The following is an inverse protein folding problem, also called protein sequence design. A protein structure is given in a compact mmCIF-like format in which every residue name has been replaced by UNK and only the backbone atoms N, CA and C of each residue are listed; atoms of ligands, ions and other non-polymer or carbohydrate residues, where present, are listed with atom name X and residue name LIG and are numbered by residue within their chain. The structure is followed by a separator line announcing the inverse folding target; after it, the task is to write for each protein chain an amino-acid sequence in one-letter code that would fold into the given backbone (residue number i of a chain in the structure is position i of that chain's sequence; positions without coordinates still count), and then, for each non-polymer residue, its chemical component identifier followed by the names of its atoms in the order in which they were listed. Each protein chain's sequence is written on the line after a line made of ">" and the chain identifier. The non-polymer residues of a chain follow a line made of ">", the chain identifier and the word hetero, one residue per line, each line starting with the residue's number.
data_IF_078172083455
#
_entry.id   IF_078172083455
#
_cell.length_a   1.000
_cell.length_b   1.000
_cell.length_c   1.000
_cell.angle_alpha   90.00
_cell.angle_beta   90.00
_cell.angle_gamma   90.00
#
_symmetry.space_group_name_H-M   'P 1'
#
loop_
_entity.id
_entity.type
_entity.pdbx_description
1 polymer ?
#
# COMPACT_ATOMS: atom_id res chain seq x y z
N UNK A 1 12.05 -4.29 12.85
CA UNK A 1 11.18 -4.44 11.82
C UNK A 1 9.63 -3.92 12.47
N UNK A 2 9.17 -2.82 12.15
CA UNK A 2 8.14 -2.36 12.99
C UNK A 2 7.72 -0.86 11.76
N UNK A 3 6.58 -1.18 10.89
CA UNK A 3 5.72 -0.11 10.10
C UNK A 3 4.97 0.66 10.80
N UNK A 4 5.16 2.28 10.73
CA UNK A 4 4.21 2.90 11.20
C UNK A 4 3.85 4.29 9.83
N UNK A 5 2.27 5.03 9.70
CA UNK A 5 1.98 5.66 9.47
C UNK A 5 3.00 7.31 9.98
N UNK A 6 3.46 7.76 8.81
CA UNK A 6 3.35 9.18 9.14
C UNK A 6 3.64 9.96 7.77
N UNK A 7 3.37 11.39 8.07
CA UNK A 7 3.53 12.69 7.13
C UNK A 7 4.61 12.33 6.45
N UNK A 8 4.97 11.96 5.07
CA UNK A 8 6.28 12.18 4.65
C UNK A 8 7.03 13.66 4.46
N UNK A 9 7.91 13.49 4.96
CA UNK A 9 8.62 14.88 5.16
C UNK A 9 8.61 15.27 4.06
N UNK A 10 8.47 16.67 3.43
CA UNK A 10 8.57 17.62 2.60
C UNK A 10 9.73 17.45 2.22
N UNK A 11 10.95 17.93 2.87
CA UNK A 11 12.70 17.80 2.13
C UNK A 11 12.57 16.58 2.09
N UNK A 12 12.09 15.80 2.47
CA UNK A 12 12.13 14.01 1.63
C UNK A 12 11.78 13.83 0.32
N UNK A 13 10.26 14.12 -0.44
CA UNK A 13 9.82 14.57 -1.39
C UNK A 13 10.62 14.76 -2.40
N UNK A 14 11.86 15.42 -3.17
CA UNK A 14 12.74 15.72 -3.79
C UNK A 14 13.58 14.57 -4.09
N UNK A 15 14.02 13.67 -2.85
CA UNK A 15 14.79 12.55 -3.18
C UNK A 15 14.08 11.38 -3.56
N UNK A 16 12.54 11.24 -3.51
CA UNK A 16 12.06 10.82 -4.19
C UNK A 16 11.39 10.66 -5.60
N UNK A 17 11.67 9.70 -6.58
CA UNK A 17 11.25 9.74 -7.97
C UNK A 17 10.21 9.11 -8.48
N UNK A 18 9.10 10.07 -8.05
CA UNK A 18 7.34 9.75 -8.05
C UNK A 18 7.24 9.00 -9.24
N UNK A 19 7.99 9.37 -10.59
CA UNK A 19 7.57 8.71 -11.76
C UNK A 19 8.11 7.27 -11.82
N UNK A 20 8.86 6.62 -10.67
CA UNK A 20 8.92 5.35 -10.54
C UNK A 20 7.99 4.63 -10.26
N UNK A 21 6.72 5.25 -9.37
CA UNK A 21 5.58 4.94 -9.42
C UNK A 21 4.61 5.23 -10.85
N UNK A 22 4.15 4.54 -11.24
CA UNK A 22 2.81 3.99 -12.14
C UNK A 22 1.91 3.84 -12.00
N UNK A 23 1.02 4.75 -12.66
CA UNK A 23 -0.17 4.05 -12.59
C UNK A 23 -1.13 2.48 -13.69
N UNK A 24 -2.20 2.43 -13.57
CA UNK A 24 -2.65 1.43 -14.44
C UNK A 24 -2.52 1.31 -15.40
N UNK A 25 -2.06 2.26 -16.17
CA UNK A 25 -1.74 2.88 -17.91
C UNK A 25 -0.47 2.83 -18.05
N UNK A 26 0.83 2.35 -16.85
CA UNK A 26 2.14 2.89 -16.95
C UNK A 26 2.58 4.00 -16.88
N UNK A 27 1.36 5.03 -16.50
CA UNK A 27 1.42 6.33 -16.77
C UNK A 27 2.58 6.45 -15.64
N UNK A 28 3.62 7.66 -15.57
CA UNK A 28 4.16 8.09 -14.63
C UNK A 28 3.22 8.78 -13.45
N UNK A 29 3.19 8.31 -12.03
CA UNK A 29 2.56 9.34 -11.09
C UNK A 29 2.62 10.13 -10.92
N UNK A 30 2.08 11.52 -11.22
CA UNK A 30 1.67 12.78 -11.27
C UNK A 30 1.07 12.92 -9.57
N UNK A 31 1.88 12.80 -8.26
CA UNK A 31 1.74 13.55 -7.15
C UNK A 31 0.39 13.77 -7.03
N UNK A 32 -0.62 13.42 -6.94
CA UNK A 32 -1.55 13.35 -6.79
C UNK A 32 -2.15 15.09 -5.95
N UNK A 33 -2.89 16.13 -6.83
CA UNK A 33 -3.12 17.06 -6.33
C UNK A 33 -4.30 16.42 -4.71
N UNK A 34 -4.55 15.24 -4.50
CA UNK A 34 -5.35 14.67 -3.58
C UNK A 34 -4.63 14.19 -2.34
N UNK A 35 -4.40 15.06 -1.36
CA UNK A 35 -4.34 14.52 0.52
C UNK A 35 -3.77 13.77 0.85
N UNK A 36 -2.93 12.72 0.45
CA UNK A 36 -2.35 11.58 1.08
C UNK A 36 -0.85 11.92 0.83
N UNK A 37 -0.40 12.60 1.95
CA UNK A 37 1.14 13.18 2.79
C UNK A 37 1.49 12.17 3.20
N UNK A 38 1.13 10.97 3.81
CA UNK A 38 1.22 10.07 4.48
C UNK A 38 1.54 8.48 3.16
N UNK A 39 2.90 7.74 4.10
CA UNK A 39 3.55 7.01 3.92
C UNK A 39 2.95 6.09 5.03
N UNK A 40 3.49 4.63 4.93
CA UNK A 40 3.43 3.10 6.34
C UNK A 40 4.94 2.80 5.83
N UNK A 41 5.81 3.61 6.38
CA UNK A 41 7.54 3.16 6.35
C UNK A 41 7.94 2.32 7.24
N UNK A 42 9.58 1.73 7.67
CA UNK A 42 9.94 1.22 7.99
C UNK A 42 11.12 1.89 7.88
N UNK A 43 11.35 2.60 8.81
CA UNK A 43 13.04 3.12 9.05
C UNK A 43 13.94 2.52 9.43
N UNK A 44 13.99 0.86 9.92
CA UNK A 44 15.78 0.53 9.72
C UNK A 44 15.54 -0.67 8.37
N UNK A 45 14.51 -0.74 7.61
CA UNK A 45 14.79 -1.43 6.46
C UNK A 45 14.51 -0.09 5.45
N UNK A 46 14.64 1.23 5.77
CA UNK A 46 14.42 2.00 4.85
C UNK A 46 13.23 1.62 3.41
N UNK A 47 12.23 1.18 4.04
CA UNK A 47 10.85 0.64 3.43
C UNK A 47 9.61 1.29 3.28
N UNK A 48 8.98 1.74 2.05
CA UNK A 48 7.97 2.80 2.44
C UNK A 48 6.87 1.94 1.54
N UNK A 49 5.51 1.81 2.12
CA UNK A 49 4.84 2.03 1.23
C UNK A 49 3.74 3.11 0.87
N UNK A 50 3.34 3.17 -0.31
CA UNK A 50 2.69 4.43 -0.49
C UNK A 50 1.18 3.52 -1.59
N UNK A 51 0.01 4.57 -1.09
CA UNK A 51 -1.29 4.43 -1.77
C UNK A 51 -1.11 4.96 -3.00
N UNK A 52 -1.17 4.75 -4.34
CA UNK A 52 -1.26 4.95 -5.47
C UNK A 52 -2.88 5.03 -6.11
N UNK A 53 -3.74 4.61 -6.08
CA UNK A 53 -4.98 4.84 -6.65
C UNK A 53 -5.77 3.79 -5.40
N UNK A 54 -7.34 4.21 -5.99
CA UNK A 54 -7.86 3.31 -5.92
C UNK A 54 -8.90 3.20 -7.27
N UNK A 55 -9.44 2.53 -7.29
CA UNK A 55 -10.65 2.11 -8.62
C UNK A 55 -11.60 1.35 -8.16
N UNK A 56 -13.36 1.40 -8.76
CA UNK A 56 -14.19 0.32 -8.51
C UNK A 56 -14.97 0.96 -7.56
N UNK A 57 -15.96 0.14 -6.78
CA UNK A 57 -16.21 0.62 -5.33
C UNK A 57 -17.43 1.37 -5.51
N UNK A 58 -17.56 2.55 -7.01
CA UNK A 58 -18.68 3.02 -7.44
C UNK A 58 -20.62 2.68 -7.45
N UNK A 59 -20.82 1.45 -6.77
CA UNK A 59 -21.70 0.51 -6.56
C UNK A 59 -21.58 -0.45 -5.80
N UNK A 60 -23.08 0.03 -4.80
CA UNK A 60 -23.19 -1.10 -3.89
C UNK A 60 -22.63 -2.37 -3.95
N UNK A 61 -21.99 -3.05 -3.29
CA UNK A 61 -21.52 -4.27 -3.15
C UNK A 61 -20.30 -4.77 -4.37
N UNK A 62 -19.56 -3.99 -4.86
CA UNK A 62 -18.41 -4.01 -5.77
C UNK A 62 -17.18 -3.13 -4.56
N UNK A 63 -16.00 -4.05 -4.80
CA UNK A 63 -15.22 -4.34 -3.82
C UNK A 63 -14.25 -2.78 -4.21
N UNK A 64 -13.64 -2.57 -3.36
CA UNK A 64 -12.46 -1.25 -3.82
C UNK A 64 -11.37 -2.01 -4.48
N UNK A 65 -10.86 -1.45 -5.73
CA UNK A 65 -9.96 -2.16 -5.54
C UNK A 65 -8.32 -1.27 -5.24
N UNK A 66 -7.97 -1.43 -4.80
CA UNK A 66 -6.76 -0.62 -3.86
C UNK A 66 -5.61 -0.80 -4.77
N UNK A 67 -4.44 0.50 -4.88
CA UNK A 67 -3.09 0.04 -5.26
C UNK A 67 -1.99 0.30 -5.16
N UNK A 68 -0.77 -0.13 -4.40
CA UNK A 68 -0.05 0.69 -3.83
C UNK A 68 1.42 0.29 -4.45
N UNK A 69 2.25 1.33 -3.53
CA UNK A 69 3.56 1.03 -4.55
C UNK A 69 4.47 0.30 -3.17
N UNK A 70 5.60 -0.35 -3.31
CA UNK A 70 6.00 -0.45 -1.94
C UNK A 70 7.40 -0.16 -2.77
N UNK A 71 8.29 0.43 -1.98
CA UNK A 71 9.45 1.13 -2.57
C UNK A 71 10.17 0.82 -1.18
N UNK A 72 11.50 0.38 -1.79
CA UNK A 72 12.79 -0.71 -1.29
C UNK A 72 13.80 -0.04 -2.11
N UNK A 73 15.02 0.96 -1.94
CA UNK A 73 16.61 0.55 -2.06
C UNK A 73 15.81 1.17 -3.93
N UNK A 74 15.41 2.26 -4.47
CA UNK A 74 15.39 2.62 -5.24
C UNK A 74 14.28 1.75 -6.50
N UNK A 75 14.11 0.61 -5.89
CA UNK A 75 13.27 -0.27 -6.38
C UNK A 75 11.48 0.02 -5.99
N UNK A 76 10.83 -0.19 -6.95
CA UNK A 76 9.38 -0.09 -6.76
C UNK A 76 8.81 -1.99 -7.17
N UNK A 77 7.98 -2.24 -6.09
CA UNK A 77 7.01 -3.72 -6.15
C UNK A 77 5.81 -3.13 -6.14
N UNK A 78 5.05 -3.04 -7.33
CA UNK A 78 3.47 -3.01 -7.17
C UNK A 78 2.76 -3.88 -6.42
N UNK A 79 1.74 -3.27 -6.28
CA UNK A 79 0.46 -4.18 -5.05
C UNK A 79 -0.63 -4.12 -5.48
N UNK A 80 -1.81 -4.80 -5.75
CA UNK A 80 -3.00 -4.26 -6.68
C UNK A 80 -3.50 -5.63 -5.58
N UNK A 81 -4.88 -4.58 -4.48
CA UNK A 81 -5.89 -5.73 -4.07
C UNK A 81 -7.19 -4.96 -3.98
N UNK A 82 -8.13 -5.91 -3.90
CA UNK A 82 -9.72 -6.06 -3.85
C UNK A 82 -9.77 -5.33 -1.97
N UNK A 83 -10.29 -4.35 -1.55
CA UNK A 83 -10.62 -3.91 0.03
C UNK A 83 -11.77 -3.99 0.22
N UNK A 84 -11.97 -5.39 0.93
CA UNK A 84 -13.36 -5.61 1.27
C UNK A 84 -13.40 -5.42 3.19
N UNK A 85 -14.12 -4.72 3.18
CA UNK A 85 -15.00 -3.83 4.91
C UNK A 85 -15.45 -4.95 5.53
N UNK A 86 -15.37 -5.23 6.56
CA UNK A 86 -16.70 -5.77 6.89
C UNK A 86 -15.90 -5.27 9.10
N UNK A 87 -17.38 -6.08 9.47
CA UNK A 87 -17.03 -5.31 11.10
C UNK A 87 -18.30 -4.55 11.97
N UNK A 88 -17.90 -4.31 13.12
CA UNK A 88 -19.07 -4.45 13.96
C UNK A 88 -18.99 -3.11 15.15
N UNK A 89 -19.74 -3.20 15.94
CA UNK A 89 -19.54 -2.00 16.84
C UNK A 89 -17.86 -2.32 18.34
N UNK A 90 -17.48 -3.12 17.56
CA UNK A 90 -16.38 -3.56 18.22
C UNK A 90 -14.96 -3.23 17.01
N UNK A 91 -15.13 -3.04 16.42
CA UNK A 91 -14.01 -2.32 15.23
C UNK A 91 -14.40 -3.40 13.85
N UNK A 92 -13.50 -3.04 12.77
CA UNK A 92 -13.06 -3.05 11.25
C UNK A 92 -12.39 -4.43 11.35
N UNK A 93 -12.79 -5.38 10.33
CA UNK A 93 -11.97 -6.10 9.65
C UNK A 93 -12.08 -5.90 8.12
N UNK A 94 -10.23 -5.63 8.26
CA UNK A 94 -9.76 -5.60 6.80
C UNK A 94 -9.51 -6.56 6.09
N UNK A 95 -10.19 -6.67 4.85
CA UNK A 95 -9.53 -7.74 3.83
C UNK A 95 -9.07 -7.17 2.73
N UNK A 96 -7.87 -7.21 2.30
CA UNK A 96 -7.21 -7.38 0.95
C UNK A 96 -7.39 -8.70 0.18
N UNK A 97 -8.10 -8.88 -0.51
CA UNK A 97 -9.00 -9.87 -1.57
C UNK A 97 -8.11 -9.62 -2.75
N UNK A 98 -7.67 -11.21 -3.36
CA UNK A 98 -6.99 -11.13 -4.48
C UNK A 98 -5.74 -10.43 -4.90
N UNK A 99 -4.74 -10.30 -3.82
CA UNK A 99 -3.59 -9.02 -3.49
C UNK A 99 -2.86 -9.82 -4.43
N UNK A 100 -2.44 -9.25 -5.21
CA UNK A 100 -1.28 -9.77 -6.47
C UNK A 100 0.11 -8.40 -6.62
N UNK A 101 1.05 -9.32 -6.15
CA UNK A 101 2.61 -8.82 -6.38
C UNK A 101 2.88 -8.37 -7.80
N UNK A 102 3.50 -7.57 -8.04
CA UNK A 102 3.94 -7.41 -9.30
C UNK A 102 5.45 -7.20 -9.35
N UNK A 103 6.44 -7.94 -9.24
CA UNK A 103 7.83 -7.94 -8.51
C UNK A 103 8.40 -7.47 -10.29
N UNK A 104 9.62 -6.72 -10.40
CA UNK A 104 10.46 -6.55 -11.32
C UNK A 104 10.91 -7.86 -11.23
N UNK A 105 11.49 -8.60 -12.66
CA UNK A 105 12.18 -9.57 -12.86
C UNK A 105 13.68 -9.99 -12.15
N UNK A 106 14.25 -8.91 -12.27
CA UNK A 106 15.46 -8.72 -11.76
C UNK A 106 15.56 -9.40 -9.91
N UNK A 107 14.13 -9.15 -9.33
CA UNK A 107 14.34 -8.53 -7.78
C UNK A 107 13.37 -10.30 -7.77
N UNK A 108 12.69 -11.10 -8.21
CA UNK A 108 11.31 -12.16 -8.09
C UNK A 108 11.89 -13.23 -7.56
N UNK A 109 13.39 -13.73 -7.01
CA UNK A 109 14.49 -14.25 -6.06
C UNK A 109 14.17 -13.72 -4.61
N UNK A 110 13.14 -12.31 -4.20
CA UNK A 110 13.08 -11.57 -3.18
C UNK A 110 11.73 -11.05 -2.83
N UNK A 111 11.02 -12.49 -4.08
CA UNK A 111 9.19 -11.89 -3.62
C UNK A 111 8.36 -13.06 -2.23
N UNK A 112 9.08 -13.27 -1.75
CA UNK A 112 8.67 -13.83 0.12
C UNK A 112 9.06 -12.36 0.83
N UNK A 113 9.63 -11.65 0.79
CA UNK A 113 10.28 -10.49 1.61
C UNK A 113 9.30 -9.47 1.14
N UNK A 114 8.94 -9.24 -0.36
CA UNK A 114 8.17 -8.58 -0.20
C UNK A 114 6.75 -8.75 -0.08
N UNK A 115 6.04 -9.91 0.34
CA UNK A 115 5.14 -10.33 0.75
C UNK A 115 5.02 -9.93 2.10
N UNK A 116 5.85 -10.17 2.91
CA UNK A 116 6.41 -9.98 4.15
C UNK A 116 6.02 -8.38 4.66
N UNK A 117 6.69 -7.76 3.84
CA UNK A 117 6.80 -6.15 3.86
C UNK A 117 5.28 -5.69 3.67
N UNK A 118 4.79 -6.19 2.45
CA UNK A 118 3.46 -5.53 2.31
C UNK A 118 2.26 -5.67 3.46
N UNK A 119 2.49 -7.55 3.78
CA UNK A 119 1.31 -7.52 4.61
C UNK A 119 1.51 -6.92 6.31
N UNK A 120 3.04 -6.79 6.42
CA UNK A 120 3.18 -5.46 7.80
C UNK A 120 2.94 -4.20 7.68
N UNK A 121 3.00 -3.56 6.41
CA UNK A 121 2.92 -2.45 6.08
C UNK A 121 0.97 -2.50 6.04
N UNK A 122 0.50 -3.26 5.13
CA UNK A 122 -0.81 -2.58 5.29
C UNK A 122 -1.38 -2.84 6.82
N UNK A 123 -1.21 -4.15 7.61
CA UNK A 123 -1.65 -3.71 8.92
C UNK A 123 -1.57 -2.55 9.44
N UNK A 124 0.05 -2.09 9.05
CA UNK A 124 0.27 -0.90 10.17
C UNK A 124 -0.78 0.36 9.64
N UNK A 125 -0.98 0.57 7.79
CA UNK A 125 -2.10 1.14 7.57
C UNK A 125 -3.11 1.53 7.99
N UNK A 126 -3.74 0.15 8.41
CA UNK A 126 -5.18 0.19 8.68
C UNK A 126 -6.20 0.87 7.96
N UNK A 127 -7.36 1.09 8.27
CA UNK A 127 -8.39 2.05 7.52
C UNK A 127 -8.19 3.63 7.94
N UNK A 128 -7.99 4.42 6.73
CA UNK A 128 -7.68 5.57 6.09
C UNK A 128 -6.37 6.03 7.37
N UNK A 129 -5.15 5.01 7.29
CA UNK A 129 -4.00 5.71 7.76
C UNK A 129 -4.13 5.33 9.32
N UNK A 130 -5.14 4.80 9.64
CA UNK A 130 -5.76 4.27 11.50
C UNK A 130 -5.96 3.22 11.51
N UNK A 131 -4.64 2.83 12.59
CA UNK A 131 -5.18 0.85 12.73
C UNK A 131 -5.76 1.33 14.17
N UNK A 132 -6.26 1.53 14.63
CA UNK A 132 -7.00 1.73 16.33
C UNK A 132 -8.39 1.60 16.30
N UNK A 133 -8.98 1.24 14.92
CA UNK A 133 -10.42 0.75 14.88
C UNK A 133 -10.66 -0.33 14.33
N UNK A 134 -9.23 -1.03 13.91
CA UNK A 134 -9.13 -2.18 12.95
C UNK A 134 -9.14 -3.67 14.17
N UNK A 135 -9.55 -4.27 14.29
CA UNK A 135 -8.89 -5.18 15.18
C UNK A 135 -8.30 -6.55 14.81
N UNK A 136 -8.10 -6.72 13.41
CA UNK A 136 -7.65 -7.72 12.27
C UNK A 136 -7.56 -7.21 11.17
N UNK A 137 -6.21 -7.92 10.31
CA UNK A 137 -6.17 -7.48 8.79
C UNK A 137 -5.70 -8.92 8.27
N UNK A 138 -6.14 -8.92 7.48
CA UNK A 138 -6.03 -10.31 5.91
C UNK A 138 -5.97 -9.70 4.65
N UNK A 139 -4.77 -10.88 4.48
CA UNK A 139 -4.38 -10.23 2.96
C UNK A 139 -4.24 -11.53 2.07
N UNK A 140 -4.77 -11.72 1.46
CA UNK A 140 -5.09 -13.10 0.36
C UNK A 140 -4.33 -12.70 -1.01
N UNK A 141 -3.06 -13.10 -0.97
CA UNK A 141 -2.29 -13.46 -2.27
C UNK A 141 -2.45 -14.48 -3.06
N UNK A 142 -2.41 -13.95 -4.35
CA UNK A 142 -2.83 -14.87 -5.02
C UNK A 142 -1.67 -15.69 -5.87
#
# INVERSE_FOLDING_TARGET
>A
MAFINEPIPVDKLQNFDFSVFSDYFGRPFKFPNYGQHQWTIDHEENVFLIFTSAGGGKHVGSAENERYGLWCKGNVVHVEADLVLSGDAEGQLLTWDNAKLFVPPQLIHRRDEFREWIQQALNALGLHDNRSCVYSVVINFQ
#
